data_IF_750039542631
#
_entry.id   IF_750039542631
#
_cell.length_a   1.000
_cell.length_b   1.000
_cell.length_c   1.000
_cell.angle_alpha   90.00
_cell.angle_beta   90.00
_cell.angle_gamma   90.00
#
_symmetry.space_group_name_H-M   'P 1'
#
loop_
_entity.id
_entity.type
_entity.pdbx_description
1 polymer ?
#
# COMPACT_ATOMS: atom_id res chain seq x y z
N UNK A 1 7.03 16.80 -20.21
CA UNK A 1 7.20 16.80 -18.39
C UNK A 1 5.98 15.32 -18.23
N UNK A 2 6.85 14.33 -17.14
CA UNK A 2 6.24 12.86 -16.33
C UNK A 2 5.51 13.43 -15.26
N UNK A 3 4.62 12.91 -15.08
CA UNK A 3 4.51 12.75 -13.93
C UNK A 3 4.33 10.82 -13.14
N UNK A 4 5.12 11.49 -12.00
CA UNK A 4 5.43 9.81 -11.33
C UNK A 4 4.38 10.05 -9.91
N UNK A 5 3.39 9.13 -10.11
CA UNK A 5 2.29 8.41 -9.20
C UNK A 5 3.08 7.33 -7.83
N UNK A 6 3.84 8.03 -7.16
CA UNK A 6 4.49 7.35 -5.94
C UNK A 6 3.60 6.88 -4.48
N UNK A 7 4.98 6.85 -3.40
CA UNK A 7 4.69 6.39 -2.19
C UNK A 7 4.67 4.77 -1.74
N UNK A 8 5.58 4.20 -2.87
CA UNK A 8 5.89 2.95 -2.68
C UNK A 8 7.98 3.36 -2.87
N UNK A 9 7.93 1.96 -2.06
CA UNK A 9 9.75 1.68 -2.23
C UNK A 9 10.05 1.61 -3.70
N UNK A 10 9.06 1.85 -4.55
CA UNK A 10 9.44 1.17 -6.07
C UNK A 10 9.51 2.86 -6.62
N UNK A 11 8.64 3.64 -5.99
CA UNK A 11 8.67 5.22 -6.75
C UNK A 11 10.02 5.58 -6.24
N UNK A 12 9.94 5.20 -4.91
CA UNK A 12 11.98 5.97 -4.29
C UNK A 12 12.62 5.41 -5.05
N UNK A 13 13.50 3.87 -5.44
CA UNK A 13 14.11 3.76 -6.21
C UNK A 13 14.21 4.10 -7.84
N UNK A 14 12.89 3.78 -8.14
CA UNK A 14 12.52 5.10 -9.57
C UNK A 14 13.18 6.23 -9.88
N UNK A 15 13.08 6.85 -8.59
CA UNK A 15 13.46 8.28 -8.53
C UNK A 15 14.98 8.44 -8.67
N UNK A 16 15.77 7.29 -7.62
CA UNK A 16 16.79 7.91 -7.43
C UNK A 16 17.38 7.06 -8.72
N UNK A 17 17.58 5.89 -9.54
CA UNK A 17 17.55 6.23 -10.63
C UNK A 17 17.49 6.93 -11.78
N UNK A 18 16.77 8.25 -11.86
CA UNK A 18 16.56 9.08 -12.70
C UNK A 18 16.85 10.41 -12.28
N UNK A 19 17.60 10.65 -11.20
CA UNK A 19 17.86 11.72 -10.73
C UNK A 19 18.60 12.58 -11.28
N UNK A 20 19.31 12.36 -12.36
CA UNK A 20 19.70 13.06 -13.42
C UNK A 20 18.94 13.39 -14.15
N UNK A 21 17.76 13.56 -14.00
CA UNK A 21 16.78 14.33 -15.43
C UNK A 21 15.96 14.88 -14.63
N UNK A 22 15.56 16.29 -15.64
CA UNK A 22 14.94 17.42 -14.45
C UNK A 22 13.04 17.39 -14.97
N UNK A 23 13.05 16.69 -16.22
CA UNK A 23 11.30 16.77 -16.68
C UNK A 23 10.81 15.65 -16.44
N UNK A 24 10.67 15.64 -14.29
CA UNK A 24 9.90 15.02 -14.00
C UNK A 24 9.53 15.63 -13.30
N UNK A 25 7.66 15.48 -12.45
CA UNK A 25 7.29 15.36 -10.98
C UNK A 25 6.98 14.25 -10.31
N UNK A 26 6.90 13.93 -9.37
CA UNK A 26 6.74 12.25 -8.16
C UNK A 26 5.57 13.28 -7.45
N UNK A 27 3.97 12.73 -7.40
CA UNK A 27 3.31 12.35 -5.93
C UNK A 27 3.54 11.87 -4.83
N UNK A 28 3.16 11.92 -4.00
CA UNK A 28 2.70 10.91 -2.65
C UNK A 28 1.34 11.82 -1.88
N UNK A 29 1.08 10.80 -1.71
CA UNK A 29 -0.33 10.86 -0.96
C UNK A 29 -0.58 11.62 0.48
N UNK A 30 0.82 11.26 1.30
CA UNK A 30 0.81 12.17 2.26
C UNK A 30 2.51 12.83 3.16
N UNK A 31 1.78 13.13 3.71
CA UNK A 31 3.46 13.82 4.15
C UNK A 31 4.69 12.78 4.60
N UNK A 32 4.26 12.00 5.26
CA UNK A 32 5.28 11.11 5.69
C UNK A 32 5.92 10.17 4.31
N UNK A 33 5.59 10.58 3.25
CA UNK A 33 6.09 9.94 2.42
C UNK A 33 7.38 10.74 1.62
N UNK A 34 7.35 12.25 2.32
CA UNK A 34 8.65 12.94 2.08
C UNK A 34 10.00 12.51 2.79
N UNK A 35 9.50 11.39 3.78
CA UNK A 35 10.75 10.77 4.19
C UNK A 35 11.50 9.83 3.99
N UNK A 36 10.83 9.53 2.55
CA UNK A 36 11.10 8.04 1.56
C UNK A 36 11.49 8.77 0.19
N UNK A 37 10.86 9.93 -0.25
CA UNK A 37 11.64 10.38 -1.54
C UNK A 37 11.84 12.03 -1.15
N UNK A 38 13.55 11.85 -1.39
CA UNK A 38 14.58 12.81 -1.70
C UNK A 38 14.47 13.37 -3.09
N UNK A 39 13.80 13.94 -3.30
CA UNK A 39 13.53 14.92 -4.56
C UNK A 39 12.97 16.42 -4.63
N UNK A 40 13.74 17.72 -4.90
CA UNK A 40 13.19 18.70 -5.25
C UNK A 40 11.64 18.76 -6.52
N UNK A 41 11.44 18.07 -6.73
CA UNK A 41 10.42 17.38 -7.56
C UNK A 41 9.25 16.92 -7.20
N UNK A 42 9.09 16.58 -5.69
CA UNK A 42 8.43 15.99 -5.00
C UNK A 42 7.06 17.19 -4.51
N UNK A 43 6.00 16.53 -4.98
CA UNK A 43 4.94 17.03 -4.16
C UNK A 43 3.56 16.59 -3.56
N UNK A 44 3.32 16.87 -2.54
CA UNK A 44 2.45 16.31 -1.30
C UNK A 44 1.09 16.36 -1.30
N UNK A 45 0.19 15.26 -1.09
CA UNK A 45 -1.14 15.92 -0.98
C UNK A 45 -2.04 14.86 -1.87
N UNK A 46 -3.11 14.42 -1.28
CA UNK A 46 -4.17 14.01 -2.20
C UNK A 46 -4.52 14.59 -3.49
N UNK A 47 -4.66 13.99 -4.28
CA UNK A 47 -5.64 14.77 -5.34
C UNK A 47 -7.11 14.44 -5.78
N UNK A 48 -8.31 15.14 -5.49
CA UNK A 48 -9.12 14.27 -6.47
C UNK A 48 -8.98 14.23 -8.12
N UNK A 49 -9.74 13.60 -8.66
CA UNK A 49 -9.78 13.73 -10.16
C UNK A 49 -9.88 14.44 -10.54
N UNK A 50 -10.28 15.77 -10.52
CA UNK A 50 -10.64 16.76 -11.07
C UNK A 50 -9.23 18.02 -10.59
N UNK A 51 -8.68 17.85 -9.87
CA UNK A 51 -7.29 18.58 -8.92
C UNK A 51 -6.41 17.80 -10.24
N UNK A 52 -6.24 16.14 -10.42
CA UNK A 52 -5.73 15.68 -11.55
C UNK A 52 -5.18 16.26 -13.18
N UNK A 53 -6.82 16.09 -13.37
CA UNK A 53 -7.19 17.08 -14.72
C UNK A 53 -5.92 17.90 -14.85
N UNK A 54 -6.41 19.25 -14.05
CA UNK A 54 -5.57 20.22 -13.47
C UNK A 54 -4.71 19.64 -13.65
N UNK A 55 -3.78 19.08 -12.76
CA UNK A 55 -2.62 19.13 -12.45
C UNK A 55 -1.87 18.99 -13.61
N UNK A 56 -2.58 17.65 -14.29
CA UNK A 56 -1.65 17.51 -16.26
C UNK A 56 -1.29 18.55 -17.09
N UNK A 57 -2.33 19.47 -16.89
CA UNK A 57 -2.60 20.49 -17.83
C UNK A 57 -1.56 21.72 -17.52
N UNK A 58 -2.00 22.25 -16.32
CA UNK A 58 -0.75 23.03 -15.61
C UNK A 58 0.89 22.76 -15.68
N UNK A 59 1.00 21.59 -15.36
CA UNK A 59 2.28 21.18 -15.88
C UNK A 59 2.94 20.36 -17.30
N UNK A 60 1.76 20.19 -17.83
CA UNK A 60 2.04 20.17 -19.55
C UNK A 60 2.44 18.48 -19.48
N UNK A 61 1.93 17.68 -18.83
CA UNK A 61 1.90 16.02 -18.46
C UNK A 61 1.99 15.37 -19.58
N UNK A 62 2.89 15.01 -19.54
CA UNK A 62 2.70 14.02 -21.40
C UNK A 62 2.65 12.68 -21.34
N UNK A 63 3.23 12.11 -20.08
CA UNK A 63 3.26 11.03 -19.16
C UNK A 63 2.67 10.79 -18.38
N UNK A 64 1.79 9.65 -17.80
CA UNK A 64 1.73 9.62 -16.36
C UNK A 64 2.63 8.29 -16.03
N UNK A 65 3.03 7.81 -15.11
CA UNK A 65 3.58 6.71 -14.49
C UNK A 65 2.87 6.26 -13.16
N UNK A 66 2.60 5.30 -12.64
CA UNK A 66 1.61 4.86 -11.59
C UNK A 66 2.37 3.82 -11.36
N UNK A 67 2.98 4.24 -10.00
CA UNK A 67 3.62 3.18 -8.89
C UNK A 67 2.95 3.49 -7.89
N UNK A 68 1.93 3.62 -7.24
CA UNK A 68 1.08 3.86 -6.21
C UNK A 68 0.93 2.55 -5.61
N UNK A 69 0.46 2.00 -4.14
CA UNK A 69 0.42 0.81 -3.73
C UNK A 69 -0.56 0.41 -4.54
N UNK A 70 -0.33 -1.01 -4.97
CA UNK A 70 -1.32 -2.52 -5.72
C UNK A 70 -3.05 -1.95 -5.09
N UNK A 71 -3.18 -1.56 -3.84
CA UNK A 71 -4.30 -1.22 -2.87
C UNK A 71 -4.83 0.18 -3.21
N UNK A 72 -4.42 0.90 -3.71
CA UNK A 72 -4.71 2.37 -4.00
C UNK A 72 -5.33 2.11 -5.66
N UNK A 73 -6.91 1.92 -5.59
CA UNK A 73 -7.77 1.52 -6.08
C UNK A 73 -7.87 2.84 -7.15
N UNK A 74 -8.40 4.14 -6.17
CA UNK A 74 -9.24 5.20 -6.21
C UNK A 74 -8.29 6.17 -7.04
N UNK A 75 -6.95 6.49 -7.04
CA UNK A 75 -5.94 6.93 -7.33
C UNK A 75 -5.51 6.25 -9.06
N UNK A 76 -5.27 5.04 -8.79
CA UNK A 76 -4.88 4.41 -9.96
C UNK A 76 -6.53 4.35 -10.95
N UNK A 77 -7.61 4.40 -10.64
CA UNK A 77 -8.84 4.76 -11.06
C UNK A 77 -8.56 6.10 -12.02
N UNK A 78 -8.78 7.28 -11.00
CA UNK A 78 -8.61 8.62 -11.58
C UNK A 78 -7.51 8.49 -12.44
N UNK A 79 -6.58 8.03 -12.26
CA UNK A 79 -5.40 8.54 -13.21
C UNK A 79 -5.22 7.59 -14.45
N UNK A 80 -5.90 6.57 -14.51
CA UNK A 80 -6.21 6.12 -15.82
C UNK A 80 -7.11 6.83 -16.68
N UNK A 81 -8.27 7.65 -16.15
CA UNK A 81 -9.37 8.45 -16.52
C UNK A 81 -8.49 9.26 -17.11
N UNK A 82 -7.72 10.24 -15.83
CA UNK A 82 -7.17 11.48 -16.34
C UNK A 82 -6.18 11.34 -17.61
N UNK A 83 -5.83 10.11 -18.05
CA UNK A 83 -4.39 9.95 -19.19
C UNK A 83 -5.57 9.62 -20.15
N UNK A 84 -6.75 9.01 -20.69
CA UNK A 84 -7.76 8.68 -21.26
C UNK A 84 -8.20 10.50 -21.31
N UNK A 85 -8.64 11.16 -20.64
CA UNK A 85 -9.42 12.21 -20.89
C UNK A 85 -8.49 13.30 -21.60
N UNK A 86 -7.07 13.49 -20.96
CA UNK A 86 -6.32 14.14 -21.90
C UNK A 86 -5.17 13.55 -22.96
N UNK A 87 -5.95 12.40 -23.26
CA UNK A 87 -4.96 11.91 -24.69
C UNK A 87 -3.52 11.53 -24.37
N UNK A 88 -3.05 11.38 -23.07
CA UNK A 88 -1.48 11.09 -22.72
C UNK A 88 -1.07 9.96 -22.43
N UNK A 89 -0.09 9.17 -22.49
CA UNK A 89 0.54 7.82 -22.18
C UNK A 89 0.17 7.40 -20.36
N UNK A 90 -0.36 6.21 -20.21
CA UNK A 90 -0.43 5.94 -19.11
C UNK A 90 0.26 4.81 -18.88
N UNK A 91 1.15 4.64 -17.99
CA UNK A 91 2.19 3.55 -17.65
C UNK A 91 1.34 3.03 -16.41
N UNK A 92 1.81 1.46 -15.92
CA UNK A 92 1.29 0.77 -14.57
C UNK A 92 2.34 0.20 -14.28
N UNK A 93 3.09 0.21 -13.11
CA UNK A 93 3.80 -0.23 -12.45
C UNK A 93 3.26 -1.49 -11.64
N UNK A 94 3.08 -2.62 -11.82
CA UNK A 94 2.60 -3.53 -11.07
C UNK A 94 3.78 -4.50 -10.36
N UNK A 95 3.05 -5.56 -8.92
CA UNK A 95 4.24 -6.59 -7.97
C UNK A 95 3.12 -7.25 -8.68
N UNK A 96 4.08 -8.68 -8.43
CA UNK A 96 4.00 -9.44 -8.74
C UNK A 96 3.16 -10.29 -7.28
N UNK A 97 1.87 -11.34 -7.16
CA UNK A 97 1.47 -11.86 -5.99
C UNK A 97 2.91 -12.95 -5.77
N UNK A 98 2.30 -12.53 -4.45
CA UNK A 98 3.44 -13.55 -3.83
C UNK A 98 2.95 -14.79 -2.68
N UNK A 99 1.11 -14.62 -2.29
CA UNK A 99 1.06 -15.47 -1.52
C UNK A 99 0.48 -16.76 -1.82
N UNK A 100 -0.01 -16.82 -3.56
CA UNK A 100 -0.43 -17.81 -4.14
C UNK A 100 -0.22 -19.25 -3.69
N UNK A 101 1.26 -19.39 -3.06
CA UNK A 101 1.40 -20.84 -2.81
C UNK A 101 1.59 -21.17 -1.59
N UNK A 102 1.27 -20.19 -0.33
CA UNK A 102 1.07 -20.30 1.07
C UNK A 102 -0.44 -21.15 1.71
N UNK A 103 -0.53 -21.70 2.34
CA UNK A 103 -1.80 -21.90 3.37
C UNK A 103 -2.22 -20.95 4.11
N UNK A 104 -3.49 -20.71 3.64
CA UNK A 104 -4.34 -19.44 4.38
C UNK A 104 -6.02 -18.95 3.37
N UNK A 105 -6.61 -18.10 4.49
CA UNK A 105 -8.04 -18.04 3.86
C UNK A 105 -7.38 -16.41 2.55
N UNK A 106 -7.90 -16.93 1.58
CA UNK A 106 -7.57 -16.31 0.08
C UNK A 106 -9.06 -15.44 -0.01
N UNK A 107 -9.50 -14.07 0.52
CA UNK A 107 -10.68 -13.66 0.14
C UNK A 107 -10.29 -12.88 -0.89
N UNK A 108 -11.62 -12.19 -1.90
CA UNK A 108 -11.40 -11.54 -3.13
C UNK A 108 -11.30 -9.70 -3.23
N UNK A 109 -12.07 -9.51 -1.76
CA UNK A 109 -11.73 -8.00 -1.41
C UNK A 109 -11.76 -7.77 0.12
N UNK A 110 -11.86 -6.05 0.40
CA UNK A 110 -12.34 -5.98 1.63
C UNK A 110 -13.82 -6.64 2.37
N UNK A 111 -14.85 -6.16 1.42
CA UNK A 111 -15.82 -6.41 1.33
C UNK A 111 -16.02 -7.83 2.02
N UNK A 112 -15.94 -9.08 1.07
CA UNK A 112 -15.42 -10.22 1.72
C UNK A 112 -15.08 -10.71 3.17
N UNK A 113 -13.97 -9.86 3.25
CA UNK A 113 -12.82 -10.04 4.76
C UNK A 113 -13.65 -9.59 5.82
N UNK A 114 -14.39 -8.29 5.28
CA UNK A 114 -15.57 -8.19 6.84
C UNK A 114 -16.47 -9.30 6.98
N UNK A 115 -17.07 -9.50 5.92
CA UNK A 115 -17.58 -10.81 6.09
C UNK A 115 -17.35 -12.12 6.77
N UNK A 116 -16.23 -12.40 6.41
CA UNK A 116 -15.19 -13.57 6.90
C UNK A 116 -14.95 -13.24 8.36
N UNK A 117 -14.56 -12.27 8.69
CA UNK A 117 -14.12 -11.52 10.03
C UNK A 117 -14.83 -11.65 10.94
N UNK A 118 -16.62 -11.47 10.74
CA UNK A 118 -17.37 -10.78 11.60
C UNK A 118 -17.84 -12.04 12.02
N UNK A 119 -17.91 -13.09 11.38
CA UNK A 119 -17.79 -14.78 11.94
C UNK A 119 -16.88 -15.55 12.26
N UNK A 120 -15.79 -14.68 12.96
CA UNK A 120 -14.41 -14.99 13.63
C UNK A 120 -14.40 -15.24 15.36
N UNK A 121 -13.86 -15.77 16.16
CA UNK A 121 -13.45 -15.48 17.60
C UNK A 121 -12.03 -15.77 17.80
N UNK A 122 -11.93 -14.61 18.52
CA UNK A 122 -10.04 -14.93 19.15
C UNK A 122 -9.43 -13.62 18.87
N UNK A 123 -8.02 -13.05 18.96
CA UNK A 123 -7.10 -12.41 18.92
C UNK A 123 -6.82 -12.28 16.97
N UNK A 124 -6.49 -10.76 16.45
CA UNK A 124 -6.67 -10.78 15.09
C UNK A 124 -5.89 -9.69 15.25
N UNK A 125 -4.65 -9.79 14.24
CA UNK A 125 -3.52 -9.18 14.55
C UNK A 125 -3.85 -8.26 12.42
N UNK A 126 -3.58 -7.18 12.64
CA UNK A 126 -4.09 -6.56 11.54
C UNK A 126 -2.50 -5.69 11.29
N UNK A 127 -2.35 -6.40 9.81
CA UNK A 127 -0.84 -5.65 9.21
C UNK A 127 -1.08 -5.04 7.95
N UNK A 128 -2.33 -4.45 8.15
CA UNK A 128 -2.93 -3.56 6.74
C UNK A 128 -2.49 -1.82 6.79
N UNK A 129 -2.43 -1.67 7.82
CA UNK A 129 -2.30 -0.21 8.42
C UNK A 129 -3.34 0.29 8.98
N UNK A 130 -3.68 1.83 9.25
CA UNK A 130 -4.39 2.25 10.06
C UNK A 130 -5.97 2.75 8.95
N UNK A 131 -5.86 2.73 7.35
CA UNK A 131 -6.72 3.21 6.82
C UNK A 131 -7.92 2.45 7.08
N UNK A 132 -8.53 1.19 7.59
CA UNK A 132 -9.69 0.67 7.40
C UNK A 132 -10.17 -0.18 9.02
N UNK A 133 -9.52 0.91 9.81
CA UNK A 133 -9.49 0.45 11.31
C UNK A 133 -10.73 0.56 11.53
N UNK A 134 -11.56 1.96 10.94
CA UNK A 134 -13.09 2.10 11.38
C UNK A 134 -13.83 1.12 10.63
N UNK A 135 -13.87 0.27 9.58
CA UNK A 135 -14.00 -0.66 8.71
C UNK A 135 -14.15 -1.77 9.73
N UNK A 136 -12.76 -2.38 10.04
CA UNK A 136 -12.54 -3.61 11.09
C UNK A 136 -13.34 -3.50 12.64
N UNK A 137 -13.61 -2.53 13.13
CA UNK A 137 -14.05 -1.99 14.81
C UNK A 137 -15.68 -2.28 14.62
N UNK A 138 -16.09 -1.88 13.46
CA UNK A 138 -17.68 -2.04 13.22
C UNK A 138 -18.31 -3.57 13.44
N UNK A 139 -16.93 -4.99 13.02
CA UNK A 139 -17.77 -5.77 13.17
C UNK A 139 -16.71 -6.56 13.68
N UNK A 140 -15.90 -6.00 14.78
CA UNK A 140 -15.19 -6.33 16.02
C UNK A 140 -16.25 -7.55 16.68
N UNK A 141 -17.34 -7.54 17.39
CA UNK A 141 -18.12 -8.66 18.04
C UNK A 141 -16.98 -8.49 19.43
N UNK A 142 -16.86 -9.76 19.59
CA UNK A 142 -15.92 -10.62 20.90
C UNK A 142 -14.67 -10.16 20.63
N UNK A 143 -13.98 -10.48 19.75
CA UNK A 143 -12.53 -10.24 19.67
C UNK A 143 -11.93 -9.42 19.63
N UNK A 144 -10.29 -9.33 19.91
CA UNK A 144 -9.38 -8.20 20.67
C UNK A 144 -9.13 -7.90 18.76
N UNK A 145 -8.71 -6.78 18.46
CA UNK A 145 -8.31 -6.47 17.11
C UNK A 145 -7.14 -5.83 17.67
N UNK A 146 -5.89 -6.36 16.82
CA UNK A 146 -4.34 -5.44 17.03
C UNK A 146 -4.24 -4.98 16.25
N UNK A 147 -3.95 -3.84 15.62
CA UNK A 147 -3.06 -3.06 14.62
C UNK A 147 -1.73 -2.65 14.47
N UNK A 148 -1.45 -2.91 13.72
CA UNK A 148 -0.01 -2.76 13.04
C UNK A 148 0.02 -1.43 12.48
N UNK A 149 0.20 -0.14 12.75
CA UNK A 149 0.21 1.07 11.78
C UNK A 149 1.54 1.91 11.65
N UNK A 150 1.91 2.59 10.71
CA UNK A 150 2.46 3.73 10.16
C UNK A 150 2.43 4.41 12.05
N UNK A 151 4.18 4.79 12.53
CA UNK A 151 4.23 6.09 13.73
C UNK A 151 4.12 7.59 13.02
N UNK A 152 2.86 7.45 12.11
CA UNK A 152 2.49 8.80 11.64
C UNK A 152 1.34 9.46 12.55
N UNK A 153 1.05 10.22 13.00
CA UNK A 153 0.34 11.17 13.52
C UNK A 153 -0.81 10.84 13.36
N UNK A 154 -1.31 10.84 11.62
CA UNK A 154 -2.52 10.88 11.05
C UNK A 154 -2.92 9.37 11.27
N UNK A 155 -2.29 8.39 11.48
CA UNK A 155 -2.70 6.73 11.89
C UNK A 155 -2.40 6.77 13.40
N UNK A 156 -2.36 7.49 14.05
CA UNK A 156 -2.39 7.66 15.30
C UNK A 156 -4.04 8.09 15.72
N UNK A 157 -4.16 9.59 15.31
CA UNK A 157 -5.38 9.90 15.05
C UNK A 157 -6.26 8.86 14.87
N UNK A 158 -6.57 8.33 14.22
CA UNK A 158 -7.55 7.27 13.31
C UNK A 158 -7.54 5.98 14.12
N UNK A 159 -6.71 6.09 15.08
CA UNK A 159 -6.68 5.17 16.72
C UNK A 159 -7.23 5.29 17.57
N UNK A 160 -7.50 7.13 17.67
CA UNK A 160 -7.83 7.76 19.07
C UNK A 160 -9.20 7.91 18.59
N UNK A 161 -9.74 7.95 16.99
CA UNK A 161 -11.09 8.16 16.82
C UNK A 161 -11.79 7.25 17.15
N UNK A 162 -11.22 5.87 16.98
CA UNK A 162 -11.74 4.31 16.59
C UNK A 162 -11.76 4.09 18.19
N UNK A 163 -11.25 4.55 19.17
CA UNK A 163 -11.19 4.54 20.38
C UNK A 163 -10.30 3.02 20.79
N UNK A 164 -9.30 2.84 19.72
CA UNK A 164 -8.36 1.89 20.02
C UNK A 164 -7.85 1.79 21.43
N UNK A 165 -7.51 0.99 22.45
CA UNK A 165 -6.84 0.41 23.59
C UNK A 165 -5.27 0.47 23.28
N UNK A 166 -4.53 1.36 23.63
CA UNK A 166 -2.96 1.34 23.64
C UNK A 166 -2.13 0.36 23.09
N UNK A 167 -3.20 -0.81 24.04
CA UNK A 167 -2.34 -2.31 24.77
C UNK A 167 -2.86 -2.99 22.85
N UNK A 168 -2.92 -2.39 21.97
CA UNK A 168 -3.41 -3.01 20.45
C UNK A 168 -3.05 -2.22 19.62
N UNK A 169 -2.21 -1.19 20.06
CA UNK A 169 -1.49 -0.54 18.82
C UNK A 169 -0.33 -1.05 18.77
N UNK A 170 0.42 -0.83 17.58
CA UNK A 170 1.91 -1.07 17.46
C UNK A 170 2.04 0.03 16.28
N UNK A 171 2.88 0.97 16.57
CA UNK A 171 3.36 2.06 15.72
C UNK A 171 4.65 1.88 15.35
N UNK A 172 5.05 0.83 14.32
CA UNK A 172 6.32 0.75 13.75
C UNK A 172 5.88 0.72 12.25
N UNK A 173 7.32 1.19 11.59
CA UNK A 173 7.69 1.34 9.98
C UNK A 173 8.64 -0.20 9.67
N UNK A 174 8.12 -0.85 8.55
CA UNK A 174 8.42 -1.85 7.86
C UNK A 174 9.40 -1.26 6.46
N UNK A 175 9.99 -2.57 5.81
CA UNK A 175 9.48 -3.95 5.75
C UNK A 175 9.91 -5.07 7.45
N UNK A 176 9.59 -5.65 7.33
CA UNK A 176 9.59 -6.24 9.03
C UNK A 176 10.42 -7.93 8.41
N UNK A 177 11.01 -8.14 9.36
CA UNK A 177 11.63 -9.77 8.86
C UNK A 177 10.98 -10.62 9.69
N UNK A 178 10.88 -12.34 9.13
CA UNK A 178 9.97 -12.74 9.75
C UNK A 178 10.17 -13.06 11.14
N UNK A 179 11.59 -12.97 12.02
CA UNK A 179 11.37 -12.92 12.98
C UNK A 179 10.81 -12.25 14.02
N UNK A 180 10.95 -10.63 13.02
CA UNK A 180 10.10 -9.73 13.80
C UNK A 180 8.77 -10.19 13.95
N UNK A 181 7.94 -10.57 12.90
CA UNK A 181 6.65 -10.88 12.65
C UNK A 181 6.32 -11.64 14.04
N UNK A 182 7.21 -12.96 13.99
CA UNK A 182 7.30 -13.95 14.83
C UNK A 182 6.99 -13.58 16.35
N UNK A 183 7.60 -12.47 16.79
CA UNK A 183 7.67 -12.11 17.78
C UNK A 183 6.57 -10.94 18.40
N UNK A 184 6.23 -10.06 17.42
CA UNK A 184 4.98 -9.44 16.92
C UNK A 184 3.88 -10.44 17.59
N UNK A 185 3.32 -11.87 17.07
CA UNK A 185 2.36 -12.26 16.51
C UNK A 185 2.08 -13.24 17.96
N UNK A 186 3.61 -13.78 18.59
CA UNK A 186 3.58 -14.33 19.23
C UNK A 186 3.43 -13.58 20.72
N UNK A 187 3.99 -12.45 20.80
CA UNK A 187 3.37 -11.46 22.17
C UNK A 187 2.45 -11.10 22.35
N UNK A 188 1.20 -10.83 20.98
CA UNK A 188 0.07 -10.61 21.24
C UNK A 188 -0.76 -11.42 21.02
N UNK A 189 -0.54 -12.69 21.38
CA UNK A 189 -1.31 -14.17 20.97
C UNK A 189 -2.11 -13.86 19.91
N UNK A 190 -1.55 -13.90 18.68
CA UNK A 190 -2.31 -13.74 17.71
C UNK A 190 -3.12 -15.25 17.03
N UNK A 191 -4.35 -15.37 17.05
CA UNK A 191 -5.01 -16.72 16.21
C UNK A 191 -5.26 -16.59 14.73
N UNK A 192 -5.37 -15.05 14.60
CA UNK A 192 -4.94 -14.84 12.98
C UNK A 192 -4.38 -13.57 12.42
N UNK A 193 -4.01 -13.89 11.54
CA UNK A 193 -2.87 -12.11 10.85
C UNK A 193 -4.22 -11.69 9.44
N UNK A 194 -4.43 -11.15 8.99
CA UNK A 194 -5.00 -9.79 8.25
C UNK A 194 -3.73 -9.12 7.77
N UNK A 195 -3.36 -9.31 6.15
CA UNK A 195 -2.62 -9.16 5.57
C UNK A 195 -3.30 -8.43 4.08
N UNK A 196 -2.42 -7.86 3.51
CA UNK A 196 -2.60 -7.66 2.19
C UNK A 196 -1.17 -8.64 1.37
N UNK A 197 -1.60 -9.05 -0.20
CA UNK A 197 -1.10 -9.03 -1.09
C UNK A 197 -0.36 -8.49 -1.74
N UNK A 198 0.57 -7.23 -0.73
CA UNK A 198 1.73 -6.65 -1.08
C UNK A 198 2.97 -6.81 -1.76
N UNK A 199 3.47 -8.23 -2.31
CA UNK A 199 3.96 -8.69 -3.32
C UNK A 199 5.42 -8.42 -2.49
N UNK A 200 6.72 -8.99 -2.90
CA UNK A 200 8.21 -9.17 -1.97
C UNK A 200 8.44 -7.81 -1.09
N UNK A 201 8.47 -7.02 -1.58
CA UNK A 201 8.77 -5.69 -1.20
C UNK A 201 7.78 -5.27 -0.09
N UNK A 202 6.63 -5.33 0.24
CA UNK A 202 5.86 -5.46 1.28
C UNK A 202 5.97 -6.34 2.10
N UNK A 203 6.91 -6.89 2.61
CA UNK A 203 7.54 -8.16 3.26
C UNK A 203 5.96 -9.12 3.50
N UNK A 204 5.60 -9.56 2.28
CA UNK A 204 4.59 -10.67 2.18
C UNK A 204 4.79 -11.96 2.73
N UNK A 205 6.12 -12.01 2.36
CA UNK A 205 6.62 -13.68 2.23
C UNK A 205 6.79 -14.14 3.71
N UNK A 206 7.65 -12.83 4.32
CA UNK A 206 7.84 -12.51 5.58
C UNK A 206 6.72 -12.96 6.66
N UNK A 207 5.67 -12.18 6.72
CA UNK A 207 4.32 -12.45 7.26
C UNK A 207 3.83 -13.83 6.81
N UNK A 208 3.94 -14.66 5.81
CA UNK A 208 3.44 -16.15 5.87
C UNK A 208 4.12 -17.05 6.34
N UNK A 209 5.57 -16.35 6.39
CA UNK A 209 6.41 -17.16 6.93
C UNK A 209 6.73 -17.47 8.41
N UNK A 210 5.99 -16.38 9.17
CA UNK A 210 5.55 -16.18 10.05
C UNK A 210 4.37 -16.92 11.04
N UNK A 211 3.78 -16.62 10.49
CA UNK A 211 2.09 -17.86 10.76
C UNK A 211 2.66 -19.11 10.54
N UNK A 212 3.15 -19.68 9.17
CA UNK A 212 3.51 -20.78 9.41
C UNK A 212 4.16 -21.56 10.35
N UNK A 213 5.13 -21.17 10.98
CA UNK A 213 6.22 -21.43 11.97
C UNK A 213 5.10 -21.27 13.27
N UNK A 214 4.29 -20.23 13.51
CA UNK A 214 3.45 -19.70 14.46
C UNK A 214 2.31 -20.93 14.70
N UNK A 215 1.47 -21.70 13.66
CA UNK A 215 0.80 -22.17 13.50
C UNK A 215 -0.56 -21.26 13.11
N UNK A 216 -0.40 -20.15 12.43
CA UNK A 216 -1.45 -19.09 13.00
C UNK A 216 -1.92 -18.89 11.67
N UNK A 217 -3.49 -18.60 11.64
CA UNK A 217 -4.18 -19.01 9.80
C UNK A 217 -3.71 -16.48 9.55
N UNK A 218 -3.18 -17.26 8.10
CA UNK A 218 -2.95 -15.41 7.12
C UNK A 218 -4.58 -15.84 6.76
N UNK A 219 -5.24 -14.52 7.38
CA UNK A 219 -6.27 -14.24 6.36
C UNK A 219 -5.73 -12.77 4.95
N UNK A 220 -5.23 -13.45 3.72
CA UNK A 220 -5.10 -12.34 2.91
C UNK A 220 -6.43 -11.89 1.89
N UNK A 221 -6.23 -10.45 1.97
CA UNK A 221 -7.09 -9.87 1.07
C UNK A 221 -6.50 -9.56 0.13
N UNK A 222 -7.94 -9.78 -0.78
CA UNK A 222 -6.79 -9.95 -2.46
C UNK A 222 -7.07 -8.55 -2.89
N UNK A 223 -6.69 -8.87 -4.15
CA UNK A 223 -6.85 -7.39 -4.91
C UNK A 223 -6.85 -7.81 -6.47
N UNK A 224 -7.68 -7.31 -7.42
CA UNK A 224 -7.84 -7.17 -8.45
C UNK A 224 -6.25 -7.50 -9.43
N UNK A 225 -6.34 -8.33 -10.39
CA UNK A 225 -5.16 -8.35 -11.35
C UNK A 225 -5.03 -6.93 -11.92
N UNK A 226 -3.98 -6.65 -12.60
CA UNK A 226 -4.06 -5.13 -13.11
C UNK A 226 -2.78 -5.48 -14.16
N UNK A 227 -2.96 -5.14 -15.56
CA UNK A 227 -2.10 -5.46 -16.59
C UNK A 227 -1.05 -4.08 -16.04
N UNK A 228 -0.11 -4.66 -16.48
CA UNK A 228 1.18 -3.29 -15.90
C UNK A 228 2.72 -4.53 -16.18
N UNK A 229 3.81 -2.86 -15.79
CA UNK A 229 4.98 -3.63 -16.05
C UNK A 229 5.45 -3.71 -14.68
N UNK A 230 6.94 -5.07 -14.78
CA UNK A 230 6.68 -5.22 -13.25
C UNK A 230 8.52 -5.18 -12.86
N UNK A 231 9.33 -4.52 -13.85
CA UNK A 231 10.64 -4.30 -13.83
C UNK A 231 10.60 -2.59 -13.79
N UNK A 232 11.68 -2.11 -12.80
CA UNK A 232 11.95 -1.19 -12.59
C UNK A 232 13.00 -0.64 -13.66
N UNK A 233 13.41 -1.57 -14.52
CA UNK A 233 14.76 -1.04 -15.85
C UNK A 233 13.83 -0.92 -16.90
N UNK A 234 12.67 -1.33 -16.98
CA UNK A 234 12.09 -1.06 -18.30
C UNK A 234 10.88 0.29 -17.88
N UNK A 235 10.77 0.56 -17.10
CA UNK A 235 10.12 1.72 -16.52
C UNK A 235 11.33 3.10 -16.86
N UNK A 236 12.39 2.61 -16.69
CA UNK A 236 13.74 3.87 -16.53
C UNK A 236 13.56 3.83 -18.02
N UNK A 237 13.83 2.92 -18.68
CA UNK A 237 14.21 3.16 -20.92
C UNK A 237 12.66 3.57 -20.78
N UNK A 238 11.74 3.40 -20.49
CA UNK A 238 10.31 4.22 -20.78
C UNK A 238 10.91 5.82 -20.64
N UNK A 239 10.79 5.51 -19.69
CA UNK A 239 11.20 7.82 -19.19
C UNK A 239 12.16 8.45 -20.23
N UNK A 240 13.50 7.24 -20.09
CA UNK A 240 14.46 8.12 -20.94
C UNK A 240 14.76 7.85 -22.13
N UNK A 241 13.38 7.73 -22.78
CA UNK A 241 13.03 7.22 -24.38
C UNK A 241 12.14 8.50 -24.62
N UNK A 242 11.72 8.90 -23.39
CA UNK A 242 10.23 9.81 -23.96
C UNK A 242 10.66 11.66 -23.62
N UNK A 243 11.95 11.46 -23.11
CA UNK A 243 12.77 12.97 -23.15
C UNK A 243 13.52 12.77 -24.16
#
# INVERSE_FOLDING_TARGET
MIWIIGGTSESRELVDRIRDLDEFLISSATEAGREFIDSDNLIVGRMSYEEMLKFVEDNNISIIINLAHPYATIVTENAKNVARESGIKYIRYTRRKTAENFKGIYLNNYEETYDYISKLKGNIFFTTGSKNIGDFERIRGENRFIYRILPAMESIEICRKHNIEMKNIIALLGPFSKECNEIMFKEYNADYVVMKDSGSRGGTLEKLQACKELDIIPIIIGRSEEEGIDNLEEIEKIIRGHI
#
